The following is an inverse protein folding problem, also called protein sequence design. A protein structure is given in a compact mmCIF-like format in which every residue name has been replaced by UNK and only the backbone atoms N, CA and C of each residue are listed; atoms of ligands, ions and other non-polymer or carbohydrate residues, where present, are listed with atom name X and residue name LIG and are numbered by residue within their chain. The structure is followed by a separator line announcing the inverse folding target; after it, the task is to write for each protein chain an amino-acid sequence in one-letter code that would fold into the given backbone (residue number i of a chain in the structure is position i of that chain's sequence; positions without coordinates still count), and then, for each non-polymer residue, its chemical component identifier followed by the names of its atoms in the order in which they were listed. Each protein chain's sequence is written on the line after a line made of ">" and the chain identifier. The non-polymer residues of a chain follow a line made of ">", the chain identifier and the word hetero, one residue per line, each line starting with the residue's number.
data_IF_902245979957
#
_entry.id   IF_902245979957
#
_cell.length_a   1.000
_cell.length_b   1.000
_cell.length_c   1.000
_cell.angle_alpha   90.00
_cell.angle_beta   90.00
_cell.angle_gamma   90.00
#
_symmetry.space_group_name_H-M   'P 1'
#
loop_
_entity.id
_entity.type
_entity.pdbx_description
1 polymer ?
#
# COMPACT_ATOMS: atom_id res chain seq x y z
N UNK A 1 10.02 -10.38 19.13
CA UNK A 1 10.64 -11.67 19.29
C UNK A 1 9.80 -12.58 20.67
N UNK A 2 9.42 -12.11 21.81
CA UNK A 2 8.31 -13.23 22.27
C UNK A 2 7.12 -13.27 21.37
N UNK A 3 6.59 -12.84 20.86
CA UNK A 3 5.05 -12.73 20.12
C UNK A 3 5.35 -14.22 18.72
N UNK A 4 6.53 -14.29 18.91
CA UNK A 4 6.80 -15.80 17.92
C UNK A 4 7.83 -16.52 18.36
N UNK A 5 7.53 -16.85 19.41
CA UNK A 5 8.23 -17.84 20.35
C UNK A 5 7.35 -19.03 20.10
N UNK A 6 8.19 -20.40 19.51
CA UNK A 6 7.29 -21.42 19.53
C UNK A 6 7.42 -22.11 20.74
N UNK A 7 8.23 -22.33 21.52
CA UNK A 7 8.46 -22.82 22.94
C UNK A 7 8.00 -22.20 24.25
N UNK A 8 6.72 -22.64 24.36
CA UNK A 8 5.92 -22.36 25.33
C UNK A 8 4.85 -20.95 25.26
N UNK A 9 5.00 -20.22 26.82
CA UNK A 9 3.64 -19.24 26.67
C UNK A 9 4.73 -17.66 25.49
N UNK A 10 3.86 -17.58 24.69
CA UNK A 10 4.05 -15.95 24.21
C UNK A 10 4.30 -15.05 24.96
N UNK A 11 5.16 -14.31 25.33
CA UNK A 11 4.85 -13.13 26.86
C UNK A 11 6.04 -12.34 25.36
N UNK A 12 4.92 -10.58 25.43
CA UNK A 12 5.38 -9.79 25.24
C UNK A 12 5.35 -9.03 26.01
N UNK A 13 7.12 -8.51 26.30
CA UNK A 13 7.44 -7.93 26.90
C UNK A 13 7.78 -5.99 26.18
N UNK A 14 7.75 -4.93 26.41
CA UNK A 14 8.68 -3.78 26.27
C UNK A 14 9.28 -3.09 27.19
N UNK A 15 10.20 -2.21 26.73
CA UNK A 15 10.87 -0.88 27.25
C UNK A 15 10.06 -0.07 26.88
N UNK A 16 9.56 0.74 27.78
CA UNK A 16 9.41 2.05 27.34
C UNK A 16 9.74 2.93 28.53
N UNK A 17 10.67 4.35 28.07
CA UNK A 17 10.81 5.11 29.44
C UNK A 17 9.17 6.19 29.97
N UNK A 18 8.24 5.12 29.58
CA UNK A 18 7.09 5.85 30.05
C UNK A 18 6.88 4.92 31.68
N UNK A 19 6.40 5.91 32.12
CA UNK A 19 6.25 5.64 33.55
C UNK A 19 4.56 5.88 33.74
N UNK A 20 3.77 5.32 33.09
CA UNK A 20 2.23 4.60 33.03
C UNK A 20 2.56 3.57 33.82
N UNK A 21 2.01 4.06 35.54
CA UNK A 21 2.03 2.69 35.74
C UNK A 21 0.66 1.71 35.48
N UNK A 22 0.04 2.38 35.00
CA UNK A 22 -1.54 1.65 34.72
C UNK A 22 -1.57 0.73 33.17
N UNK A 23 0.19 0.31 32.50
CA UNK A 23 0.13 -0.27 31.86
C UNK A 23 1.20 -1.54 32.36
N UNK A 24 1.08 -2.79 31.50
CA UNK A 24 1.17 -3.69 31.85
C UNK A 24 2.81 -3.71 31.13
N UNK A 25 3.55 -4.01 31.65
CA UNK A 25 5.57 -4.15 31.07
C UNK A 25 5.42 -5.39 30.16
N UNK A 26 4.49 -6.09 30.62
CA UNK A 26 4.54 -7.31 29.85
C UNK A 26 2.97 -8.34 29.54
N UNK A 27 2.60 -8.82 28.82
CA UNK A 27 1.50 -9.66 28.84
C UNK A 27 1.67 -10.79 28.02
N UNK A 28 1.09 -12.05 28.48
CA UNK A 28 0.57 -13.34 27.41
C UNK A 28 0.16 -13.06 26.11
N UNK A 29 0.71 -13.12 24.61
CA UNK A 29 -0.07 -13.08 23.71
C UNK A 29 -0.83 -14.17 23.00
N UNK A 30 -1.93 -14.64 23.21
CA UNK A 30 -2.71 -15.85 22.65
C UNK A 30 -3.17 -16.02 21.22
N UNK A 31 -2.69 -14.83 20.58
CA UNK A 31 -2.88 -14.09 19.40
C UNK A 31 -2.54 -15.03 17.89
N UNK A 32 -3.05 -14.51 16.70
CA UNK A 32 -2.28 -14.45 15.64
C UNK A 32 -1.35 -12.64 14.86
N UNK A 33 -0.87 -13.01 14.23
CA UNK A 33 -0.24 -11.63 13.86
C UNK A 33 -0.20 -11.71 12.61
N UNK A 34 -0.60 -10.82 11.92
CA UNK A 34 -0.01 -10.63 10.34
C UNK A 34 0.95 -9.57 10.21
N UNK A 35 2.36 -9.49 10.02
CA UNK A 35 2.80 -8.55 9.27
C UNK A 35 2.94 -7.89 8.21
N UNK A 36 2.62 -6.75 7.91
CA UNK A 36 2.45 -6.17 6.56
C UNK A 36 3.27 -4.82 6.40
N UNK A 37 4.85 -5.12 4.94
CA UNK A 37 5.71 -4.56 5.30
C UNK A 37 6.08 -4.46 3.50
N UNK A 38 6.24 -3.13 3.11
CA UNK A 38 6.67 -2.74 1.81
C UNK A 38 7.80 -3.19 1.40
N UNK A 39 8.66 -3.31 2.69
CA UNK A 39 10.22 -4.01 2.41
C UNK A 39 10.39 -5.41 1.40
N UNK A 40 11.63 -5.03 0.53
CA UNK A 40 11.88 -6.86 0.32
C UNK A 40 12.35 -7.68 1.40
N UNK A 41 12.03 -9.19 0.74
CA UNK A 41 12.32 -10.14 1.70
C UNK A 41 13.34 -10.28 2.37
N UNK A 42 14.34 -10.10 1.34
CA UNK A 42 15.62 -9.67 1.98
C UNK A 42 15.95 -8.79 3.31
N UNK A 43 15.64 -7.99 3.58
CA UNK A 43 15.28 -6.70 4.43
C UNK A 43 15.20 -7.07 5.69
N UNK A 44 13.54 -8.19 5.64
CA UNK A 44 12.90 -9.00 7.07
C UNK A 44 13.63 -9.54 7.66
N UNK A 45 14.19 -9.21 9.23
CA UNK A 45 14.31 -9.93 9.65
C UNK A 45 14.18 -11.25 9.54
N UNK A 46 15.58 -12.40 9.83
CA UNK A 46 15.30 -13.86 9.77
C UNK A 46 14.27 -14.27 10.40
N UNK A 47 14.76 -13.95 11.97
CA UNK A 47 13.94 -14.35 13.04
C UNK A 47 12.41 -14.33 12.55
N UNK A 48 11.76 -13.41 11.68
CA UNK A 48 10.87 -13.06 11.40
C UNK A 48 10.35 -14.23 9.94
N UNK A 49 10.93 -14.47 8.97
CA UNK A 49 11.23 -15.01 8.18
C UNK A 49 11.06 -16.68 8.31
N UNK A 50 11.64 -16.99 9.18
CA UNK A 50 11.87 -18.44 10.04
C UNK A 50 10.57 -18.87 10.45
N UNK A 51 9.79 -18.00 11.01
CA UNK A 51 8.64 -18.90 11.77
C UNK A 51 7.69 -18.18 11.42
N UNK A 52 7.50 -17.53 9.95
CA UNK A 52 6.40 -16.95 9.64
C UNK A 52 5.92 -17.92 8.13
N UNK A 53 4.68 -17.50 7.81
CA UNK A 53 4.77 -18.27 6.34
C UNK A 53 4.79 -16.64 5.58
N UNK A 54 5.39 -16.68 4.68
CA UNK A 54 5.80 -15.49 3.95
C UNK A 54 4.46 -15.73 2.47
N UNK A 55 4.01 -14.54 2.17
CA UNK A 55 3.46 -14.01 1.26
C UNK A 55 3.59 -13.05 0.29
N UNK A 56 4.25 -13.04 -0.98
CA UNK A 56 4.68 -12.06 -1.98
C UNK A 56 3.73 -12.04 -2.63
N UNK A 57 2.86 -10.16 -2.55
CA UNK A 57 2.21 -9.64 -3.03
C UNK A 57 2.48 -9.00 -4.16
N UNK A 58 4.24 -8.72 -4.55
CA UNK A 58 4.49 -8.43 -5.20
C UNK A 58 4.13 -8.16 -7.09
N UNK A 59 3.47 -7.07 -7.64
CA UNK A 59 2.78 -7.09 -8.51
C UNK A 59 3.48 -6.70 -9.83
N UNK A 60 3.23 -6.88 -10.83
CA UNK A 60 3.93 -6.28 -12.12
C UNK A 60 2.82 -4.92 -12.35
N UNK A 61 3.51 -3.68 -13.58
CA UNK A 61 2.77 -2.52 -13.08
C UNK A 61 1.22 -2.88 -13.96
N UNK A 62 1.74 -4.22 -15.01
CA UNK A 62 0.07 -4.61 -15.82
C UNK A 62 -0.72 -5.01 -14.78
N UNK A 63 -0.49 -5.92 -14.08
CA UNK A 63 -1.31 -5.98 -13.24
C UNK A 63 -1.73 -5.29 -11.93
N UNK A 64 -0.89 -4.22 -11.59
CA UNK A 64 -1.16 -2.72 -10.91
C UNK A 64 -2.52 -2.31 -11.36
N UNK A 65 -2.35 -1.79 -13.08
CA UNK A 65 -3.02 -1.13 -13.80
C UNK A 65 -4.63 -1.71 -14.04
N UNK A 66 -4.26 -3.35 -14.11
CA UNK A 66 -5.73 -4.05 -14.16
C UNK A 66 -6.48 -4.24 -12.66
N UNK A 67 -5.83 -4.46 -11.77
CA UNK A 67 -6.32 -3.72 -10.26
C UNK A 67 -6.82 -2.23 -10.43
N UNK A 68 -6.20 -1.47 -10.40
CA UNK A 68 -6.57 -0.12 -10.49
C UNK A 68 -7.75 0.11 -11.59
N UNK A 69 -7.63 -0.78 -12.63
CA UNK A 69 -8.87 -0.83 -13.10
C UNK A 69 -10.47 -1.02 -13.03
N UNK A 70 -10.16 -2.40 -12.20
CA UNK A 70 -11.41 -3.02 -11.19
C UNK A 70 -11.68 -1.90 -9.86
N UNK A 71 -10.96 -1.82 -9.15
CA UNK A 71 -11.41 -0.71 -8.46
C UNK A 71 -12.13 0.66 -8.63
N UNK A 72 -11.47 1.33 -10.01
CA UNK A 72 -12.28 2.66 -10.41
C UNK A 72 -13.32 2.52 -10.80
N UNK A 73 -13.92 1.05 -11.20
CA UNK A 73 -15.30 0.79 -11.47
C UNK A 73 -16.17 0.68 -10.39
N UNK A 74 -15.46 0.40 -8.76
CA UNK A 74 -16.29 0.79 -7.55
C UNK A 74 -16.98 2.04 -7.39
N UNK A 75 -18.42 2.15 -7.27
CA UNK A 75 -18.77 3.20 -6.88
C UNK A 75 -18.49 3.79 -5.66
N UNK A 76 -17.55 3.22 -4.60
CA UNK A 76 -16.91 3.61 -3.52
C UNK A 76 -15.94 4.53 -4.25
N UNK A 77 -15.23 4.11 -4.90
CA UNK A 77 -13.87 4.65 -5.29
C UNK A 77 -14.02 5.97 -6.06
N UNK A 78 -13.45 7.10 -5.34
CA UNK A 78 -13.94 8.78 -5.32
C UNK A 78 -15.07 9.34 -6.40
N UNK A 79 -16.49 8.68 -5.25
CA UNK A 79 -17.57 9.18 -5.52
C UNK A 79 -18.02 10.28 -6.63
N UNK A 80 -16.95 11.09 -5.81
CA UNK A 80 -17.23 13.10 -5.96
C UNK A 80 -16.67 13.09 -7.32
N UNK A 81 -16.11 12.13 -8.41
CA UNK A 81 -15.48 12.49 -9.71
C UNK A 81 -16.24 11.40 -10.66
N UNK A 82 -16.32 12.37 -11.78
CA UNK A 82 -17.10 11.22 -13.04
C UNK A 82 -16.53 10.05 -13.08
N UNK A 83 -17.07 9.05 -13.54
CA UNK A 83 -16.32 8.03 -14.50
C UNK A 83 -15.55 8.28 -15.49
N UNK A 84 -15.53 9.13 -16.60
CA UNK A 84 -14.90 9.43 -17.44
C UNK A 84 -13.77 9.80 -16.95
N UNK A 85 -13.53 10.70 -15.78
CA UNK A 85 -11.92 11.43 -15.63
C UNK A 85 -11.42 10.11 -14.85
N UNK A 86 -11.57 8.68 -14.26
CA UNK A 86 -10.99 8.07 -13.65
C UNK A 86 -10.72 6.84 -14.86
N UNK A 87 -11.49 7.00 -16.31
CA UNK A 87 -11.66 6.15 -16.95
C UNK A 87 -10.12 6.80 -17.95
N UNK A 88 -10.09 8.32 -18.44
CA UNK A 88 -9.68 8.97 -19.03
C UNK A 88 -7.79 8.77 -18.30
N UNK A 89 -8.08 8.98 -17.00
CA UNK A 89 -6.86 8.58 -15.91
C UNK A 89 -5.92 7.58 -16.01
N UNK A 90 -6.72 6.63 -16.36
CA UNK A 90 -6.57 5.09 -16.47
C UNK A 90 -5.90 5.02 -17.85
N UNK A 91 -6.33 5.88 -18.53
CA UNK A 91 -5.83 5.61 -20.14
C UNK A 91 -4.33 6.08 -20.13
N UNK A 92 -4.09 6.98 -19.04
CA UNK A 92 -3.03 8.13 -19.68
C UNK A 92 -2.12 7.52 -18.93
N UNK A 93 -2.13 6.92 -17.51
CA UNK A 93 -1.32 5.89 -16.85
C UNK A 93 -0.66 4.56 -17.73
N UNK A 94 -1.86 4.04 -18.39
CA UNK A 94 -1.25 2.64 -19.13
C UNK A 94 -0.32 3.32 -20.29
N UNK A 95 -0.95 4.28 -21.14
CA UNK A 95 -0.07 4.88 -21.96
C UNK A 95 1.37 5.07 -21.70
N UNK A 96 1.86 5.76 -20.30
CA UNK A 96 3.18 6.33 -19.81
C UNK A 96 3.82 5.80 -18.68
N UNK A 97 3.15 4.04 -19.06
CA UNK A 97 4.08 3.00 -17.47
C UNK A 97 4.56 3.11 -18.14
N UNK A 98 5.73 2.86 -18.54
CA UNK A 98 7.28 2.41 -19.31
C UNK A 98 7.92 3.83 -18.57
N UNK A 99 7.30 5.06 -18.83
CA UNK A 99 7.98 6.39 -17.84
C UNK A 99 7.62 6.43 -16.71
N UNK A 100 6.34 6.38 -16.16
CA UNK A 100 6.61 6.22 -14.90
C UNK A 100 7.08 5.99 -13.64
N UNK A 101 7.67 6.94 -12.45
CA UNK A 101 8.22 6.54 -11.97
C UNK A 101 7.52 5.76 -10.32
N UNK A 102 6.15 5.83 -10.64
CA UNK A 102 5.54 4.52 -9.39
C UNK A 102 4.10 4.60 -10.58
N UNK A 103 3.60 3.44 -10.68
CA UNK A 103 2.37 3.24 -10.67
C UNK A 103 1.83 2.20 -9.25
N UNK A 104 0.31 3.33 -8.67
CA UNK A 104 -0.01 3.00 -7.79
C UNK A 104 -1.65 3.42 -7.80
N UNK A 105 -2.32 2.96 -6.55
CA UNK A 105 -3.68 3.50 -6.81
C UNK A 105 -3.53 4.87 -6.05
N UNK A 106 -2.62 5.73 -5.44
CA UNK A 106 -2.53 6.94 -5.28
C UNK A 106 -2.05 7.68 -6.64
N UNK A 107 -1.34 7.37 -7.44
CA UNK A 107 -0.90 7.50 -8.62
C UNK A 107 -2.15 7.68 -9.69
N UNK A 108 -3.52 7.04 -9.63
CA UNK A 108 -4.75 6.78 -10.43
C UNK A 108 -5.48 8.31 -9.44
N UNK A 109 -5.62 8.53 -8.36
CA UNK A 109 -5.96 9.23 -7.68
C UNK A 109 -5.46 10.44 -8.06
N UNK A 110 -3.98 11.00 -8.16
CA UNK A 110 -3.92 12.15 -8.36
C UNK A 110 -3.74 12.46 -9.96
N UNK A 111 -3.74 12.00 -10.37
CA UNK A 111 -4.19 11.82 -12.12
C UNK A 111 -5.98 11.90 -12.59
N UNK A 112 -6.75 11.54 -12.09
CA UNK A 112 -8.11 11.35 -11.90
C UNK A 112 -8.37 12.97 -11.46
N UNK A 113 -8.24 13.53 -10.14
CA UNK A 113 -8.32 14.80 -9.81
C UNK A 113 -7.74 15.85 -11.15
N UNK A 114 -6.52 16.04 -11.32
CA UNK A 114 -6.20 16.45 -12.32
C UNK A 114 -7.11 16.93 -13.46
N UNK A 115 -7.39 15.90 -14.08
CA UNK A 115 -8.63 15.68 -15.19
C UNK A 115 -9.59 16.14 -14.96
N UNK A 116 -10.32 16.00 -13.79
CA UNK A 116 -11.64 16.71 -12.98
C UNK A 116 -11.24 18.08 -12.97
N UNK A 117 -9.83 18.71 -12.47
CA UNK A 117 -10.19 20.17 -12.57
C UNK A 117 -10.71 21.14 -14.13
N UNK A 118 -10.28 20.37 -15.25
CA UNK A 118 -11.20 20.56 -16.32
C UNK A 118 -9.97 21.62 -17.49
N UNK A 119 -9.10 21.29 -16.92
CA UNK A 119 -7.77 22.44 -17.72
C UNK A 119 -7.50 21.35 -19.18
N UNK A 120 -7.80 22.24 -20.36
CA UNK A 120 -7.44 21.94 -21.28
C UNK A 120 -5.83 21.44 -21.38
N UNK A 121 -4.98 21.36 -21.27
CA UNK A 121 -3.52 20.86 -21.06
C UNK A 121 -3.50 19.79 -20.01
N UNK A 122 -4.48 19.06 -19.11
CA UNK A 122 -4.24 18.51 -18.20
C UNK A 122 -3.64 17.07 -17.85
N UNK A 123 -3.62 16.69 -19.66
CA UNK A 123 -2.33 15.46 -19.77
C UNK A 123 -1.11 15.91 -19.49
N UNK A 124 -0.16 17.25 -20.11
CA UNK A 124 1.01 17.81 -19.42
C UNK A 124 1.11 17.88 -17.88
N UNK A 125 -0.12 18.18 -17.45
CA UNK A 125 0.20 18.28 -15.87
C UNK A 125 0.42 17.00 -15.47
N UNK A 126 -0.72 16.02 -15.85
CA UNK A 126 -0.57 14.86 -15.40
C UNK A 126 0.49 13.76 -16.06
N UNK A 127 1.50 14.18 -17.15
CA UNK A 127 2.94 13.42 -17.10
C UNK A 127 3.80 13.92 -16.48
N UNK A 128 3.97 15.05 -16.15
CA UNK A 128 4.79 16.24 -15.29
C UNK A 128 4.21 15.12 -13.60
N UNK A 129 3.41 14.85 -13.14
CA UNK A 129 2.97 14.13 -12.02
C UNK A 129 3.23 12.82 -11.84
N UNK A 130 3.20 11.91 -13.38
CA UNK A 130 3.75 10.74 -13.24
C UNK A 130 5.33 10.59 -13.56
N UNK A 131 6.20 11.41 -13.93
CA UNK A 131 7.32 11.33 -14.55
C UNK A 131 8.33 11.25 -13.68
N UNK A 132 7.88 12.78 -13.01
CA UNK A 132 8.89 13.87 -12.20
C UNK A 132 9.15 12.92 -11.01
#
# INVERSE_FOLDING_TARGET
>A
KGALDSNGRRIISWRADFRDEDLPRSFEFTGRIIFISNLDQSRIDQAIRSRSMMIDLTMTDNQKIDRMAFIAKSPEFMPEFDNSCKTDALQLIRELKDSAKEISLRTLMSVTKIRSAGDDDWKGLAEYVLCA
#
